data_IF_367927078404
#
_entry.id   IF_367927078404
#
_cell.length_a   1.000
_cell.length_b   1.000
_cell.length_c   1.000
_cell.angle_alpha   90.00
_cell.angle_beta   90.00
_cell.angle_gamma   90.00
#
_symmetry.space_group_name_H-M   'P 1'
#
loop_
_entity.id
_entity.type
_entity.pdbx_description
1 polymer ?
#
# COMPACT_ATOMS: atom_id res chain seq x y z
N UNK A 1 23.68 4.07 16.27
CA UNK A 1 22.38 3.21 16.55
C UNK A 1 22.37 2.93 14.65
N UNK A 2 21.61 1.80 14.54
CA UNK A 2 21.67 1.50 12.92
C UNK A 2 20.25 1.36 12.86
N UNK A 3 19.62 2.22 11.71
CA UNK A 3 17.66 1.49 11.45
C UNK A 3 18.10 1.49 10.22
N UNK A 4 17.79 -0.13 9.93
CA UNK A 4 17.07 -0.31 9.10
C UNK A 4 16.47 0.23 7.71
N UNK A 5 16.19 0.18 5.83
CA UNK A 5 15.57 0.27 5.37
C UNK A 5 13.80 0.05 5.98
N UNK A 6 13.58 1.01 5.31
CA UNK A 6 11.99 1.51 5.43
C UNK A 6 11.64 1.02 7.39
N UNK A 7 12.50 1.59 8.24
CA UNK A 7 12.18 1.73 9.49
C UNK A 7 12.00 -0.13 10.24
N UNK A 8 12.68 -0.98 9.75
CA UNK A 8 12.14 -2.59 9.74
C UNK A 8 13.17 -2.81 10.78
N UNK A 9 12.65 -1.86 12.74
CA UNK A 9 12.37 -2.37 13.61
C UNK A 9 11.65 -2.25 14.36
N UNK A 10 11.88 -3.02 15.79
CA UNK A 10 10.71 -2.83 16.81
C UNK A 10 10.31 -1.61 16.95
N UNK A 11 11.42 -0.77 17.26
CA UNK A 11 10.79 0.52 18.20
C UNK A 11 9.97 1.69 17.05
N UNK A 12 9.56 0.72 15.43
CA UNK A 12 8.48 1.41 14.88
C UNK A 12 7.20 1.18 15.17
N UNK A 13 6.77 -0.05 15.91
CA UNK A 13 5.53 -0.34 16.46
C UNK A 13 4.87 0.63 17.43
N UNK A 14 5.99 1.68 17.93
CA UNK A 14 5.11 2.53 18.88
C UNK A 14 4.50 3.37 17.84
N UNK A 15 4.88 4.31 17.11
CA UNK A 15 4.05 4.93 15.90
C UNK A 15 3.04 4.74 15.38
N UNK A 16 3.14 3.18 15.14
CA UNK A 16 2.17 2.74 14.01
C UNK A 16 0.54 1.96 14.99
N UNK A 17 1.38 1.91 16.21
CA UNK A 17 -0.01 1.36 17.39
C UNK A 17 -0.39 2.62 17.51
N UNK A 18 0.28 3.89 17.59
CA UNK A 18 -0.59 5.13 18.08
C UNK A 18 -1.69 5.17 16.37
N UNK A 19 -1.31 5.03 14.74
CA UNK A 19 -1.73 4.89 14.18
C UNK A 19 -3.02 3.72 14.45
N UNK A 20 -2.51 2.36 14.94
CA UNK A 20 -3.80 1.72 14.49
C UNK A 20 -5.20 2.06 15.76
N UNK A 21 -4.99 2.75 16.48
CA UNK A 21 -5.69 3.60 17.79
C UNK A 21 -6.56 4.64 17.19
N UNK A 22 -6.00 5.53 16.47
CA UNK A 22 -6.64 6.32 15.28
C UNK A 22 -7.41 5.67 14.56
N UNK A 23 -7.32 4.98 13.95
CA UNK A 23 -8.73 4.22 13.00
C UNK A 23 -9.34 3.50 13.89
N UNK A 24 -8.92 2.61 15.08
CA UNK A 24 -9.91 1.74 15.66
C UNK A 24 -11.01 2.98 16.22
N UNK A 25 -10.26 4.49 16.70
CA UNK A 25 -11.23 5.36 17.30
C UNK A 25 -12.37 6.12 16.53
N UNK A 26 -11.94 6.06 15.21
CA UNK A 26 -12.83 6.88 14.09
C UNK A 26 -13.43 5.99 13.42
N UNK A 27 -13.19 4.30 13.10
CA UNK A 27 -14.07 3.26 12.50
C UNK A 27 -15.49 3.33 13.77
N UNK A 28 -15.34 3.26 14.77
CA UNK A 28 -16.38 3.14 15.66
C UNK A 28 -17.34 4.12 15.68
N UNK A 29 -17.23 5.40 15.22
CA UNK A 29 -18.03 5.79 14.90
C UNK A 29 -19.11 5.87 13.45
N UNK A 30 -18.67 4.94 12.68
CA UNK A 30 -19.50 3.85 11.63
C UNK A 30 -19.66 2.46 12.30
N UNK A 31 -19.99 2.29 13.15
CA UNK A 31 -20.65 0.76 13.15
C UNK A 31 -21.24 -0.21 12.24
N UNK A 32 -21.86 0.38 11.09
CA UNK A 32 -22.48 -0.33 10.53
C UNK A 32 -21.63 -0.59 9.32
N UNK A 33 -20.84 -0.40 9.44
CA UNK A 33 -19.13 -0.58 8.26
C UNK A 33 -18.64 -1.60 8.64
N UNK A 34 -18.19 -2.76 7.79
CA UNK A 34 -17.03 -3.30 7.48
C UNK A 34 -15.95 -2.70 7.00
N UNK A 35 -15.08 -2.45 7.86
CA UNK A 35 -13.79 -1.86 7.82
C UNK A 35 -12.23 -2.67 6.97
N UNK A 36 -11.72 -2.50 6.01
CA UNK A 36 -10.15 -3.29 5.71
C UNK A 36 -9.36 -2.10 5.29
N UNK A 37 -7.84 -2.46 5.89
CA UNK A 37 -7.30 -1.36 5.83
C UNK A 37 -6.23 -1.73 4.66
N UNK A 38 -6.02 -0.42 3.96
CA UNK A 38 -5.13 -0.92 2.90
C UNK A 38 -4.00 -0.50 2.48
N UNK A 39 -2.80 -0.95 2.07
CA UNK A 39 -1.30 -0.18 2.27
C UNK A 39 -0.50 -0.88 1.17
N UNK A 40 0.41 -0.33 0.12
CA UNK A 40 1.56 -0.63 -0.48
C UNK A 40 2.42 -0.90 0.75
N UNK A 41 3.84 -2.56 0.03
CA UNK A 41 4.61 -2.38 0.86
C UNK A 41 5.81 -2.35 0.30
N UNK A 42 6.80 -1.81 1.09
CA UNK A 42 7.95 -1.91 0.23
C UNK A 42 8.64 -3.16 1.28
N UNK A 43 8.99 -2.74 2.30
CA UNK A 43 9.73 -3.96 3.63
C UNK A 43 8.13 -4.37 4.13
N UNK A 44 7.18 -3.57 4.34
CA UNK A 44 6.08 -4.28 4.98
C UNK A 44 6.07 -4.18 6.53
N UNK A 45 6.77 -3.15 7.10
CA UNK A 45 6.71 -3.26 8.63
C UNK A 45 5.68 -2.55 9.28
N UNK A 46 4.96 -1.31 8.76
CA UNK A 46 3.71 -0.59 8.73
C UNK A 46 2.51 -2.02 8.28
N UNK A 47 2.44 -2.33 7.72
CA UNK A 47 1.11 -3.35 7.30
C UNK A 47 1.46 -4.59 8.30
N UNK A 48 2.44 -5.24 8.95
CA UNK A 48 2.66 -6.08 10.24
C UNK A 48 1.94 -5.29 11.32
N UNK A 49 3.00 -4.10 11.67
CA UNK A 49 2.41 -3.51 12.82
C UNK A 49 1.37 -3.34 13.49
N UNK A 50 0.25 -2.79 11.78
CA UNK A 50 -0.82 -2.46 11.79
C UNK A 50 -2.01 -3.71 12.17
N UNK A 51 -1.21 -4.60 11.31
CA UNK A 51 -2.21 -5.82 11.26
C UNK A 51 -2.69 -6.84 12.64
N UNK A 52 -1.27 -6.48 13.51
CA UNK A 52 -0.88 -6.77 15.15
C UNK A 52 -1.99 -6.14 15.52
N UNK A 53 -2.06 -5.20 15.60
CA UNK A 53 -2.83 -4.04 15.91
C UNK A 53 -4.30 -4.33 16.12
N UNK A 54 -4.88 -4.45 15.03
CA UNK A 54 -6.49 -4.31 14.33
C UNK A 54 -6.89 -5.37 14.12
N UNK A 55 -6.25 -6.45 14.22
CA UNK A 55 -6.67 -7.82 14.19
C UNK A 55 -8.09 -8.01 15.58
N UNK A 56 -7.60 -7.78 16.47
CA UNK A 56 -8.68 -7.81 17.51
C UNK A 56 -9.91 -7.08 17.66
N UNK A 57 -9.76 -6.21 16.90
CA UNK A 57 -10.92 -5.16 16.33
C UNK A 57 -11.84 -5.40 15.06
N UNK A 58 -11.40 -6.69 14.36
CA UNK A 58 -11.95 -7.62 13.02
C UNK A 58 -11.61 -6.63 12.30
N UNK A 59 -10.79 -5.57 12.57
CA UNK A 59 -10.20 -4.65 10.49
C UNK A 59 -9.07 -5.66 10.43
N UNK A 60 -9.65 -5.95 9.02
CA UNK A 60 -8.28 -7.30 8.12
C UNK A 60 -7.23 -5.76 7.77
N UNK A 61 -6.07 -6.21 7.51
CA UNK A 61 -4.81 -5.51 6.85
C UNK A 61 -4.32 -6.38 5.62
N UNK A 62 -4.36 -5.54 4.56
CA UNK A 62 -4.33 -6.19 2.82
C UNK A 62 -3.18 -4.94 2.68
N UNK A 63 -1.93 -6.21 2.01
CA UNK A 63 -0.58 -5.02 1.40
C UNK A 63 -0.64 -5.97 -0.10
N UNK A 64 0.21 -5.23 -0.57
CA UNK A 64 0.92 -5.74 -1.87
C UNK A 64 2.59 -5.71 -1.24
N UNK A 65 3.14 -6.27 -2.35
CA UNK A 65 4.44 -6.08 -2.64
C UNK A 65 5.32 -5.66 -3.56
N UNK A 66 5.57 -4.38 -3.28
CA UNK A 66 6.37 -3.49 -4.21
C UNK A 66 8.03 -3.94 -4.72
N UNK A 67 8.19 -4.09 -3.33
CA UNK A 67 9.38 -4.51 -3.48
C UNK A 67 10.07 -5.95 -2.94
N UNK A 68 10.76 -6.76 -3.65
CA UNK A 68 11.00 -8.16 -3.70
C UNK A 68 10.41 -9.28 -3.64
N UNK A 69 9.11 -9.13 -3.75
CA UNK A 69 7.95 -10.19 -3.82
C UNK A 69 7.27 -10.55 -2.59
N UNK A 70 6.44 -11.58 -2.43
CA UNK A 70 5.92 -11.85 -1.26
C UNK A 70 6.86 -12.86 -0.42
N UNK A 71 7.77 -13.52 -0.93
CA UNK A 71 8.97 -14.30 -0.09
C UNK A 71 10.03 -12.82 0.79
N UNK A 72 10.19 -12.29 -0.07
CA UNK A 72 10.71 -10.97 0.87
C UNK A 72 9.93 -10.27 1.79
N UNK A 73 8.63 -10.15 1.92
CA UNK A 73 8.01 -9.78 2.93
C UNK A 73 8.13 -10.55 4.03
N UNK A 74 7.86 -11.36 3.86
CA UNK A 74 7.59 -12.73 4.58
C UNK A 74 8.90 -12.47 5.64
N UNK A 75 10.01 -13.02 4.69
CA UNK A 75 11.16 -12.86 5.70
C UNK A 75 11.74 -11.69 6.40
N UNK A 76 11.14 -10.73 5.67
CA UNK A 76 11.61 -9.16 7.07
C UNK A 76 10.26 -9.37 7.87
N UNK A 77 9.25 -9.98 7.95
CA UNK A 77 8.26 -10.14 9.13
C UNK A 77 9.38 -10.62 9.75
N UNK A 78 9.57 -12.20 9.52
CA UNK A 78 9.95 -12.89 10.69
C UNK A 78 10.93 -12.66 11.40
N UNK A 79 11.98 -11.56 10.40
CA UNK A 79 12.92 -10.59 11.21
C UNK A 79 12.19 -10.21 12.79
N UNK A 80 11.29 -9.55 12.40
CA UNK A 80 10.48 -8.92 13.41
C UNK A 80 9.93 -10.22 14.42
N UNK A 81 9.79 -11.33 13.97
CA UNK A 81 9.19 -12.30 15.34
C UNK A 81 7.65 -12.60 15.10
N UNK A 82 7.40 -12.04 13.82
CA UNK A 82 5.58 -11.99 13.71
C UNK A 82 5.19 -13.76 13.37
N UNK A 83 4.30 -14.00 13.90
CA UNK A 83 3.67 -14.90 14.34
C UNK A 83 2.21 -15.27 13.36
N UNK A 84 1.90 -13.85 13.26
CA UNK A 84 0.75 -13.46 12.55
C UNK A 84 0.79 -12.49 11.33
N UNK A 85 -0.05 -12.44 9.85
CA UNK A 85 0.55 -11.38 9.09
C UNK A 85 -0.60 -11.03 8.13
N UNK A 86 -0.33 -10.07 7.81
CA UNK A 86 -1.60 -9.03 6.88
C UNK A 86 -1.83 -10.04 5.58
N UNK A 87 -2.74 -10.35 5.18
CA UNK A 87 -3.10 -10.36 3.58
C UNK A 87 -2.58 -9.71 2.67
N UNK A 88 -1.23 -10.47 1.75
CA UNK A 88 -0.38 -10.28 0.81
C UNK A 88 -1.53 -10.17 -0.73
N UNK A 89 -1.66 -8.98 -1.40
CA UNK A 89 -2.54 -8.96 -2.83
C UNK A 89 -1.41 -8.92 -3.92
N UNK A 90 -1.80 -9.91 -4.77
CA UNK A 90 -0.97 -9.74 -6.27
C UNK A 90 -1.69 -9.46 -7.16
N UNK A 91 -1.23 -8.82 -7.94
CA UNK A 91 -1.26 -8.34 -9.57
C UNK A 91 -1.28 -9.84 -9.80
N UNK A 92 -2.02 -10.19 -11.33
CA UNK A 92 -1.47 -11.01 -12.35
C UNK A 92 -0.50 -10.98 -13.05
N UNK A 93 0.56 -10.72 -13.08
CA UNK A 93 1.84 -10.17 -13.80
C UNK A 93 2.87 -10.10 -12.30
N UNK A 94 3.78 -10.24 -12.69
CA UNK A 94 5.23 -9.99 -11.92
C UNK A 94 6.19 -8.56 -11.67
N UNK A 95 4.92 -8.56 -10.84
CA UNK A 95 6.06 -6.74 -10.73
C UNK A 95 7.16 -6.17 -10.40
N UNK A 96 7.98 -5.54 -10.63
CA UNK A 96 9.50 -5.42 -10.62
C UNK A 96 9.11 -3.90 -10.30
N UNK A 97 9.84 -3.40 -8.75
CA UNK A 97 10.32 -2.21 -8.39
C UNK A 97 10.85 -0.69 -9.31
N UNK A 98 10.36 -0.11 -9.46
CA UNK A 98 10.78 1.09 -10.35
C UNK A 98 10.55 0.96 -11.66
N UNK A 99 10.44 -0.53 -12.14
CA UNK A 99 10.11 -0.49 -13.54
C UNK A 99 8.65 0.31 -14.31
N UNK A 100 8.46 0.39 -15.33
CA UNK A 100 7.33 1.31 -15.78
C UNK A 100 6.55 0.37 -16.41
N UNK A 101 5.45 0.62 -15.77
CA UNK A 101 4.12 0.01 -16.62
C UNK A 101 3.05 0.97 -16.78
N UNK A 102 2.40 0.54 -18.21
CA UNK A 102 1.65 1.42 -18.89
C UNK A 102 0.23 1.39 -18.07
N UNK A 103 -0.28 0.40 -17.60
CA UNK A 103 -1.42 0.31 -16.91
C UNK A 103 -1.72 0.98 -15.39
N UNK A 104 -0.52 0.89 -14.65
CA UNK A 104 0.09 1.85 -13.36
C UNK A 104 -0.17 2.78 -13.91
N UNK A 105 0.60 3.32 -15.01
CA UNK A 105 0.61 4.83 -15.08
C UNK A 105 -0.86 5.44 -15.65
N UNK A 106 -1.59 4.38 -16.04
CA UNK A 106 -2.94 5.33 -16.59
C UNK A 106 -3.62 5.20 -15.26
N UNK A 107 -3.98 4.08 -14.76
CA UNK A 107 -4.49 3.99 -13.54
C UNK A 107 -4.12 4.78 -12.80
N UNK A 108 -2.92 5.89 -12.52
CA UNK A 108 -2.77 6.67 -11.59
C UNK A 108 -3.02 8.11 -11.87
N UNK A 109 -3.88 8.27 -13.19
CA UNK A 109 -3.76 9.65 -13.83
C UNK A 109 -5.28 9.11 -13.26
N UNK A 110 -6.47 7.74 -13.68
CA UNK A 110 -7.74 7.75 -13.49
C UNK A 110 -7.87 8.22 -11.89
N UNK A 111 -7.16 7.65 -11.15
CA UNK A 111 -7.29 7.66 -9.79
C UNK A 111 -7.19 8.92 -9.40
N UNK A 112 -6.37 9.94 -10.00
CA UNK A 112 -6.12 11.59 -9.71
C UNK A 112 -7.66 12.23 -10.35
N UNK A 113 -7.85 11.73 -10.97
CA UNK A 113 -9.65 12.59 -11.76
C UNK A 113 -10.60 11.99 -11.10
N UNK A 114 -10.41 11.00 -10.39
CA UNK A 114 -11.20 10.59 -9.85
C UNK A 114 -11.58 11.00 -8.35
N UNK A 115 -10.63 11.07 -7.95
CA UNK A 115 -10.11 11.37 -6.31
C UNK A 115 -9.71 12.63 -5.56
N UNK A 116 -8.95 13.39 -6.87
CA UNK A 116 -8.44 14.69 -6.18
C UNK A 116 -7.00 14.40 -5.42
N UNK A 117 -6.59 12.79 -5.47
CA UNK A 117 -5.96 12.85 -4.46
C UNK A 117 -4.13 12.60 -5.26
N UNK A 118 -3.61 13.25 -5.13
CA UNK A 118 -2.12 12.76 -6.14
C UNK A 118 -1.64 11.30 -4.93
N UNK A 119 -1.26 10.10 -5.99
CA UNK A 119 -0.73 9.28 -5.12
C UNK A 119 0.78 9.45 -6.05
N UNK A 120 1.65 8.36 -5.20
CA UNK A 120 3.06 8.31 -5.56
C UNK A 120 3.28 7.66 -7.10
N UNK A 121 4.11 7.67 -7.57
CA UNK A 121 4.16 6.63 -8.92
C UNK A 121 5.05 5.15 -8.59
N UNK A 122 5.02 4.65 -7.61
CA UNK A 122 6.19 4.00 -7.22
C UNK A 122 5.90 2.79 -6.40
N UNK A 123 5.04 2.86 -5.18
CA UNK A 123 3.85 1.81 -4.68
C UNK A 123 2.49 1.93 -4.84
N UNK A 124 1.90 3.22 -5.05
CA UNK A 124 0.24 3.24 -5.20
C UNK A 124 -0.17 2.54 -5.77
N UNK A 125 -0.13 2.92 -7.07
CA UNK A 125 -0.85 2.08 -8.19
C UNK A 125 -0.55 0.39 -8.63
N UNK A 126 0.67 0.04 -8.05
CA UNK A 126 0.85 -1.34 -8.19
C UNK A 126 -0.30 -1.95 -7.16
N UNK A 127 -0.52 -1.40 -5.75
CA UNK A 127 -1.23 -1.45 -4.82
C UNK A 127 -2.48 -1.43 -5.40
N UNK A 128 -3.23 -0.54 -6.23
CA UNK A 128 -4.50 -0.35 -6.77
C UNK A 128 -4.80 -1.59 -7.69
N UNK A 129 -3.77 -1.88 -8.71
CA UNK A 129 -3.63 -2.83 -9.31
C UNK A 129 -4.15 -3.83 -9.04
N UNK A 130 -3.51 -4.23 -7.76
CA UNK A 130 -3.73 -5.21 -6.55
C UNK A 130 -5.34 -5.29 -6.28
N UNK A 131 -6.05 -4.11 -5.62
CA UNK A 131 -6.86 -3.46 -4.92
C UNK A 131 -8.15 -4.05 -5.66
N UNK A 132 -7.91 -3.47 -7.48
CA UNK A 132 -9.22 -3.47 -7.84
C UNK A 132 -10.30 -4.74 -8.02
N UNK A 133 -9.42 -5.70 -8.40
CA UNK A 133 -9.97 -7.42 -8.51
C UNK A 133 -10.41 -7.69 -7.03
N UNK A 134 -9.85 -7.20 -5.79
CA UNK A 134 -10.25 -7.31 -4.69
C UNK A 134 -11.53 -6.67 -4.36
N UNK A 135 -11.89 -5.78 -4.35
CA UNK A 135 -12.89 -4.71 -4.53
C UNK A 135 -14.24 -5.39 -4.66
N UNK A 136 -13.83 -5.67 -6.46
CA UNK A 136 -14.84 -6.61 -7.29
C UNK A 136 -15.39 -7.58 -5.80
N UNK A 137 -14.99 -8.76 -5.28
CA UNK A 137 -15.19 -9.27 -4.52
C UNK A 137 -15.39 -9.31 -3.10
N UNK A 138 -15.31 -7.94 -3.03
CA UNK A 138 -15.35 -7.32 -1.32
C UNK A 138 -16.60 -6.36 -1.13
N UNK A 139 -17.59 -6.01 -2.18
CA UNK A 139 -18.53 -4.63 -2.28
C UNK A 139 -18.70 -4.23 -1.14
N UNK A 140 -19.46 -5.59 0.02
CA UNK A 140 -20.08 -5.23 1.35
C UNK A 140 -18.65 -4.84 2.31
N UNK A 141 -17.30 -4.63 1.85
CA UNK A 141 -16.06 -3.95 3.03
C UNK A 141 -15.96 -2.06 2.49
N UNK A 142 -16.05 -1.90 3.52
CA UNK A 142 -15.06 -0.60 3.19
C UNK A 142 -14.08 -0.16 3.63
N UNK A 143 -13.18 0.21 2.59
CA UNK A 143 -11.66 0.70 2.17
C UNK A 143 -11.34 1.62 2.99
N UNK A 144 -10.25 1.47 4.35
CA UNK A 144 -9.67 2.12 4.52
C UNK A 144 -8.08 2.46 3.80
N UNK A 145 -8.14 3.39 2.58
CA UNK A 145 -6.21 3.96 2.17
C UNK A 145 -5.96 4.40 2.98
N UNK A 146 -4.29 3.65 3.21
CA UNK A 146 -3.63 4.05 3.88
C UNK A 146 -2.40 4.65 2.69
N UNK A 147 -2.04 6.01 2.08
CA UNK A 147 -1.79 6.87 1.35
C UNK A 147 -0.25 7.18 2.37
N UNK A 148 0.25 6.65 2.21
CA UNK A 148 1.89 6.73 2.80
C UNK A 148 2.93 8.22 2.48
N UNK A 149 2.44 8.92 1.86
CA UNK A 149 3.23 9.66 1.15
C UNK A 149 4.18 9.24 -0.10
N UNK A 150 5.31 9.85 -0.07
CA UNK A 150 6.09 9.33 -1.39
C UNK A 150 5.97 10.27 -2.35
N UNK A 151 5.20 11.06 -2.46
CA UNK A 151 4.73 11.93 -4.03
C UNK A 151 6.07 12.82 -4.64
N UNK A 152 7.06 13.31 -3.78
CA UNK A 152 8.11 14.01 -3.76
C UNK A 152 8.88 12.55 -5.15
N UNK A 153 9.14 11.62 -4.70
CA UNK A 153 9.14 11.16 -5.98
C UNK A 153 8.79 11.13 -7.44
N UNK A 154 7.56 11.54 -7.82
CA UNK A 154 6.87 11.87 -8.83
C UNK A 154 7.48 12.81 -9.11
N UNK A 155 8.75 13.99 -8.73
CA UNK A 155 9.68 14.91 -9.60
C UNK A 155 10.11 14.01 -10.58
N UNK A 156 10.56 12.86 -10.39
CA UNK A 156 11.32 12.11 -11.09
C UNK A 156 10.96 10.73 -11.59
N UNK A 157 10.18 10.03 -11.28
CA UNK A 157 9.24 9.31 -11.80
C UNK A 157 8.05 9.28 -13.02
N UNK A 158 7.68 11.11 -12.78
CA UNK A 158 6.81 11.37 -13.95
C UNK A 158 7.54 11.70 -15.25
N UNK A 159 8.54 12.38 -15.20
CA UNK A 159 9.11 12.74 -16.48
C UNK A 159 9.31 11.23 -17.27
N UNK A 160 9.58 10.28 -16.74
CA UNK A 160 10.23 8.52 -16.74
C UNK A 160 9.18 8.14 -17.49
N UNK A 161 8.02 8.00 -17.33
CA UNK A 161 6.37 7.64 -17.50
C UNK A 161 6.32 8.75 -18.86
N UNK A 162 6.16 10.11 -18.78
CA UNK A 162 5.95 10.51 -19.94
C UNK A 162 7.12 10.43 -21.13
N UNK A 163 8.03 10.15 -21.18
CA UNK A 163 9.14 9.65 -21.79
C UNK A 163 8.68 8.19 -22.42
N UNK A 164 8.25 7.71 -21.79
CA UNK A 164 8.11 6.39 -22.11
C UNK A 164 6.33 5.96 -23.00
N UNK A 165 5.52 6.65 -22.26
CA UNK A 165 4.52 6.59 -22.67
C UNK A 165 3.30 7.71 -22.69
N UNK A 166 3.83 8.51 -22.56
CA UNK A 166 3.25 9.71 -22.88
C UNK A 166 3.39 10.22 -24.26
N UNK A 167 1.47 10.39 -24.54
CA UNK A 167 1.64 10.58 -26.77
C UNK A 167 2.74 11.71 -26.79
N UNK A 168 3.42 11.09 -27.53
CA UNK A 168 3.92 12.36 -28.68
C UNK A 168 2.65 13.11 -29.24
N UNK A 169 2.36 14.63 -28.51
CA UNK A 169 1.62 15.28 -29.62
C UNK A 169 2.45 15.78 -30.57
N UNK A 170 1.78 15.33 -31.90
CA UNK A 170 2.44 15.19 -32.92
C UNK A 170 1.81 17.33 -33.05
N UNK A 171 2.59 17.60 -32.94
CA UNK A 171 2.62 18.80 -33.28
C UNK A 171 3.11 18.86 -34.99
#
# INVERSE_FOLDING_TARGET
MVLPEGGRAQISEYGIKGLAQEIVHWTRFRSDKQFVVALPSGTGTTALFLHKHLQRHNIPVITCSCVGGKSYLKKQWQELGATDTPTILQADYKHHFGKLYENEYRLWQELFDSTLVEFDLLYDPYMWECLLPWLENNSGKELLYLHQGGILGNETMLPRYQRKFGQTQKA
#
